data_IF_073294117611
#
_entry.id   IF_073294117611
#
_cell.length_a   1.000
_cell.length_b   1.000
_cell.length_c   1.000
_cell.angle_alpha   90.00
_cell.angle_beta   90.00
_cell.angle_gamma   90.00
#
_symmetry.space_group_name_H-M   'P 1'
#
loop_
_entity.id
_entity.type
_entity.pdbx_description
1 polymer ?
#
# COMPACT_ATOMS: atom_id res chain seq x y z
N UNK A 1 -43.31 -16.62 -11.06
CA UNK A 1 -43.69 -16.82 -9.31
C UNK A 1 -42.46 -17.31 -9.23
N UNK A 2 -41.94 -16.70 -7.99
CA UNK A 2 -42.31 -16.26 -7.09
C UNK A 2 -40.95 -15.27 -6.61
N UNK A 3 -40.57 -13.76 -6.62
CA UNK A 3 -40.92 -13.11 -5.47
C UNK A 3 -40.34 -12.99 -4.16
N UNK A 4 -39.11 -12.77 -4.11
CA UNK A 4 -38.31 -12.14 -2.75
C UNK A 4 -38.04 -10.84 -2.47
N UNK A 5 -38.38 -10.47 -1.42
CA UNK A 5 -38.70 -8.86 -1.23
C UNK A 5 -36.73 -8.40 -0.42
N UNK A 6 -36.68 -7.61 -1.48
CA UNK A 6 -35.92 -6.43 -0.82
C UNK A 6 -36.22 -5.77 0.86
N UNK A 7 -35.13 -6.30 1.92
CA UNK A 7 -35.03 -5.75 3.06
C UNK A 7 -34.05 -4.96 3.04
N UNK A 8 -35.16 -3.13 3.17
CA UNK A 8 -34.67 -2.01 3.71
C UNK A 8 -33.45 -2.18 4.57
N UNK A 9 -31.88 -1.32 4.26
CA UNK A 9 -31.42 -0.93 5.65
C UNK A 9 -31.64 0.18 6.07
N UNK A 10 -32.37 0.16 7.56
CA UNK A 10 -32.12 1.55 8.20
C UNK A 10 -30.56 2.08 8.19
N UNK A 11 -30.84 3.45 8.21
CA UNK A 11 -29.77 4.07 7.73
C UNK A 11 -30.01 4.46 9.62
N UNK A 12 -28.92 4.37 10.43
CA UNK A 12 -28.65 5.29 12.12
C UNK A 12 -28.35 6.74 11.45
N UNK A 13 -29.42 7.78 11.09
CA UNK A 13 -28.89 9.18 11.45
C UNK A 13 -28.72 9.64 12.70
N UNK A 14 -27.19 9.65 12.82
CA UNK A 14 -26.74 10.24 14.12
C UNK A 14 -26.85 11.36 13.78
N UNK A 15 -27.79 12.28 14.38
CA UNK A 15 -28.46 13.71 14.60
C UNK A 15 -27.20 14.94 15.44
N UNK A 16 -26.63 15.34 14.60
CA UNK A 16 -25.98 16.39 16.04
C UNK A 16 -24.76 17.48 14.91
N UNK A 17 -25.56 18.24 14.23
CA UNK A 17 -25.31 19.15 13.87
C UNK A 17 -24.76 20.27 13.87
N UNK A 18 -23.91 20.29 15.35
CA UNK A 18 -23.75 21.42 16.07
C UNK A 18 -22.75 22.61 14.58
N UNK A 19 -23.80 23.94 14.63
CA UNK A 19 -23.39 24.77 13.57
C UNK A 19 -21.94 25.12 14.09
N UNK A 20 -20.88 25.17 13.08
CA UNK A 20 -19.53 25.46 13.16
C UNK A 20 -19.30 27.01 13.21
N UNK A 21 -19.38 27.64 14.36
CA UNK A 21 -19.23 29.24 13.99
C UNK A 21 -18.17 29.87 12.87
N UNK A 22 -18.54 30.53 12.01
CA UNK A 22 -18.10 30.91 10.70
C UNK A 22 -17.27 32.55 11.23
N UNK A 23 -15.84 32.23 11.69
CA UNK A 23 -15.30 33.61 12.24
C UNK A 23 -13.96 33.10 13.06
N UNK A 24 -13.44 31.47 13.45
CA UNK A 24 -12.38 31.16 13.48
C UNK A 24 -11.01 31.00 11.99
N UNK A 25 -10.37 31.71 12.83
CA UNK A 25 -8.96 31.46 11.53
C UNK A 25 -9.01 29.77 11.48
N UNK A 26 -9.10 29.01 10.33
CA UNK A 26 -9.12 27.88 9.77
C UNK A 26 -8.27 26.98 10.82
N UNK A 27 -7.66 26.58 11.84
CA UNK A 27 -6.60 26.23 12.20
C UNK A 27 -6.37 24.72 11.48
N UNK A 28 -5.06 25.30 10.67
CA UNK A 28 -4.71 24.38 9.49
C UNK A 28 -4.05 22.81 10.30
N UNK A 29 -4.11 22.85 11.83
CA UNK A 29 -3.91 21.72 12.63
C UNK A 29 -4.85 21.45 13.42
N UNK A 30 -5.52 20.45 12.52
CA UNK A 30 -6.77 18.98 13.34
C UNK A 30 -5.95 17.62 12.83
N UNK A 31 -6.70 16.73 14.00
CA UNK A 31 -6.51 15.34 13.59
C UNK A 31 -8.21 14.60 12.99
N UNK A 32 -9.00 15.69 12.23
CA UNK A 32 -9.85 14.82 11.57
C UNK A 32 -9.17 14.72 9.70
N UNK A 33 -8.39 13.90 9.82
CA UNK A 33 -7.76 13.76 8.55
C UNK A 33 -9.32 12.35 8.12
N UNK A 34 -9.67 12.47 6.95
CA UNK A 34 -10.94 11.56 6.22
C UNK A 34 -10.04 10.28 5.87
N UNK A 35 -9.18 10.24 6.14
CA UNK A 35 -8.56 8.86 5.60
C UNK A 35 -8.71 7.80 6.88
N UNK A 36 -8.80 8.45 8.06
CA UNK A 36 -8.72 7.87 9.50
C UNK A 36 -9.81 8.20 9.87
N UNK A 37 -11.06 8.67 9.17
CA UNK A 37 -12.53 8.79 9.52
C UNK A 37 -12.89 7.92 10.66
N UNK A 38 -12.58 6.49 10.40
CA UNK A 38 -13.27 5.27 11.38
C UNK A 38 -12.51 5.77 12.69
N UNK A 39 -11.49 6.14 12.89
CA UNK A 39 -10.93 6.61 14.56
C UNK A 39 -10.85 7.70 14.69
N UNK A 40 -11.93 8.51 14.61
CA UNK A 40 -11.95 9.78 15.17
C UNK A 40 -12.17 9.56 16.42
N UNK A 41 -12.05 10.55 17.30
CA UNK A 41 -12.70 10.68 18.70
C UNK A 41 -14.19 10.85 18.98
N UNK A 42 -14.52 9.84 19.61
CA UNK A 42 -16.14 9.86 19.74
C UNK A 42 -17.32 9.02 19.57
N UNK A 43 -16.78 7.44 18.83
CA UNK A 43 -17.28 6.32 18.94
C UNK A 43 -16.86 5.32 20.42
N UNK A 44 -17.24 4.89 20.79
CA UNK A 44 -17.13 4.16 22.16
C UNK A 44 -15.76 2.15 21.74
N UNK A 45 -16.05 2.07 20.63
CA UNK A 45 -15.33 1.02 20.27
C UNK A 45 -14.27 0.48 19.74
N UNK A 46 -14.04 1.49 19.48
CA UNK A 46 -12.52 1.74 19.01
C UNK A 46 -11.38 2.25 19.59
N UNK A 47 -9.81 2.14 19.46
CA UNK A 47 -8.85 2.96 20.07
C UNK A 47 -9.07 4.10 19.22
N UNK A 48 -8.74 6.03 19.04
CA UNK A 48 -8.80 6.70 18.75
C UNK A 48 -7.71 7.60 18.54
N UNK A 49 -7.46 8.41 17.81
CA UNK A 49 -6.86 9.73 17.14
C UNK A 49 -7.25 10.64 18.58
N UNK A 50 -6.69 12.04 18.69
CA UNK A 50 -6.94 13.04 19.63
C UNK A 50 -7.56 13.74 18.89
N UNK A 51 -9.12 14.51 19.06
CA UNK A 51 -9.74 15.55 18.89
C UNK A 51 -8.63 16.46 18.35
N UNK A 52 -7.77 17.11 18.71
CA UNK A 52 -6.86 18.36 18.63
C UNK A 52 -5.37 17.46 18.76
N UNK A 53 -4.50 18.07 18.07
CA UNK A 53 -2.85 17.89 18.46
C UNK A 53 -2.34 17.93 19.84
N UNK A 54 -1.52 16.83 20.54
CA UNK A 54 -1.26 16.95 21.92
C UNK A 54 0.17 16.79 21.88
N UNK A 55 0.96 17.11 22.66
CA UNK A 55 2.76 17.15 22.67
C UNK A 55 2.93 15.39 23.36
N UNK A 56 3.04 14.47 22.42
CA UNK A 56 3.37 12.91 22.50
C UNK A 56 5.08 12.71 23.07
N UNK A 57 5.59 12.19 24.31
CA UNK A 57 6.76 12.10 24.20
C UNK A 57 7.29 10.70 23.82
N UNK A 58 5.93 9.78 24.09
CA UNK A 58 6.84 8.46 24.38
C UNK A 58 6.24 7.43 23.15
N UNK A 59 5.82 7.75 22.03
CA UNK A 59 5.34 7.18 20.59
C UNK A 59 6.52 6.31 20.40
N UNK A 60 5.99 4.69 20.72
CA UNK A 60 7.08 3.80 20.42
C UNK A 60 7.44 3.43 18.61
N UNK A 61 6.12 3.43 17.70
CA UNK A 61 5.98 3.65 16.10
C UNK A 61 6.73 4.49 15.43
N UNK A 62 6.20 5.79 15.65
CA UNK A 62 5.78 7.28 14.91
C UNK A 62 6.92 8.15 15.56
N UNK A 63 7.88 7.47 15.89
CA UNK A 63 8.89 8.14 16.56
C UNK A 63 9.11 9.53 16.40
N UNK A 64 8.82 10.04 14.88
CA UNK A 64 9.06 11.50 14.26
C UNK A 64 8.20 12.62 14.72
N UNK A 65 7.27 11.79 15.15
CA UNK A 65 6.43 12.63 15.78
C UNK A 65 6.58 12.94 17.45
N UNK A 66 7.98 12.18 18.27
CA UNK A 66 7.69 11.98 19.47
C UNK A 66 8.27 14.38 19.93
N UNK A 67 7.74 14.15 20.96
CA UNK A 67 8.22 15.37 21.60
C UNK A 67 7.67 16.59 20.44
N UNK A 68 6.75 16.61 19.85
CA UNK A 68 5.87 17.54 18.77
C UNK A 68 4.22 17.02 19.14
N UNK A 69 3.34 18.18 18.63
CA UNK A 69 2.36 18.07 18.53
C UNK A 69 2.07 17.16 17.37
N UNK A 70 1.24 16.21 17.79
CA UNK A 70 0.52 15.16 16.99
C UNK A 70 -0.84 14.73 17.29
N UNK A 71 -1.77 14.01 16.51
CA UNK A 71 -2.90 13.18 16.40
C UNK A 71 -2.95 11.92 17.10
N UNK A 72 -1.64 11.38 17.34
CA UNK A 72 -2.15 9.74 17.80
C UNK A 72 -1.41 10.05 19.21
N UNK A 73 -1.86 8.79 19.45
CA UNK A 73 -1.54 8.33 21.32
C UNK A 73 -1.01 6.98 21.33
N UNK A 74 -0.09 6.64 22.04
CA UNK A 74 0.43 5.43 22.83
C UNK A 74 -0.63 4.21 22.44
N UNK A 75 -1.86 4.23 22.77
CA UNK A 75 -2.97 3.61 22.44
C UNK A 75 -3.23 3.03 21.07
N UNK A 76 -3.37 4.55 20.34
CA UNK A 76 -3.76 3.95 18.94
C UNK A 76 -2.58 3.70 17.81
N UNK A 77 -1.45 3.57 18.34
CA UNK A 77 -0.14 3.04 17.91
C UNK A 77 -0.52 1.44 17.74
N UNK A 78 -1.27 0.90 18.85
CA UNK A 78 -1.31 -0.74 19.08
C UNK A 78 -2.38 -1.14 17.46
N UNK A 79 -3.58 0.08 17.15
CA UNK A 79 -4.62 -0.13 15.89
C UNK A 79 -3.42 -0.15 14.97
N UNK A 80 -2.63 0.23 14.84
CA UNK A 80 -1.18 0.72 13.65
C UNK A 80 -0.56 -0.58 13.65
N UNK A 81 0.00 -1.03 14.95
CA UNK A 81 0.27 -2.55 14.95
C UNK A 81 -0.08 -3.36 14.54
N UNK A 82 -1.24 -3.58 14.73
CA UNK A 82 -2.20 -4.49 14.13
C UNK A 82 -2.74 -4.32 12.54
N UNK A 83 -2.84 -3.11 11.99
CA UNK A 83 -2.87 -2.81 10.54
C UNK A 83 -1.80 -3.23 10.08
N UNK A 84 -0.65 -3.13 10.36
CA UNK A 84 0.58 -3.32 9.84
C UNK A 84 1.09 -4.69 9.64
N UNK A 85 0.75 -5.63 10.62
CA UNK A 85 0.50 -6.93 10.83
C UNK A 85 -0.14 -7.58 9.67
N UNK A 86 -1.41 -6.76 9.34
CA UNK A 86 -2.15 -7.59 8.39
C UNK A 86 -1.63 -7.19 6.95
N UNK A 87 -0.60 -6.24 7.04
CA UNK A 87 -0.12 -5.65 5.66
C UNK A 87 0.97 -6.92 5.69
N UNK A 88 2.06 -7.03 6.42
CA UNK A 88 3.05 -8.17 6.38
C UNK A 88 2.62 -10.02 6.06
N UNK A 89 1.48 -10.12 7.06
CA UNK A 89 0.82 -11.95 6.56
C UNK A 89 0.07 -11.45 4.81
N UNK A 90 -0.36 -10.14 4.28
CA UNK A 90 -0.82 -10.04 2.81
C UNK A 90 0.87 -10.46 2.02
N UNK A 91 1.89 -9.51 2.50
CA UNK A 91 3.28 -9.66 1.77
C UNK A 91 3.82 -10.91 1.85
N UNK A 92 3.36 -12.30 2.96
CA UNK A 92 3.67 -13.36 2.65
C UNK A 92 3.21 -14.41 2.00
N UNK A 93 1.58 -13.98 2.35
CA UNK A 93 0.70 -14.62 1.63
C UNK A 93 1.09 -14.74 -0.35
N UNK A 94 1.22 -13.52 -0.87
CA UNK A 94 2.22 -13.35 -2.17
C UNK A 94 2.95 -14.15 -2.28
N UNK A 95 4.07 -14.24 -1.60
CA UNK A 95 5.44 -14.95 -1.41
C UNK A 95 4.57 -16.49 -1.70
N UNK A 96 4.00 -17.00 -0.83
CA UNK A 96 3.49 -18.37 -0.55
C UNK A 96 2.91 -18.37 -1.57
N UNK A 97 1.83 -17.45 -2.26
CA UNK A 97 0.95 -18.14 -3.36
C UNK A 97 1.95 -18.34 -4.55
N UNK A 98 3.28 -17.77 -5.52
CA UNK A 98 4.40 -17.62 -5.77
C UNK A 98 5.17 -18.74 -5.39
N UNK A 99 5.34 -19.47 -4.57
CA UNK A 99 6.11 -20.15 -3.90
C UNK A 99 5.00 -21.96 -4.57
N UNK A 100 4.03 -22.02 -3.84
CA UNK A 100 2.88 -23.04 -3.98
C UNK A 100 2.68 -23.20 -5.77
N UNK A 101 2.42 -22.33 -6.55
CA UNK A 101 2.41 -22.48 -7.86
C UNK A 101 3.38 -22.90 -8.31
N UNK A 102 4.74 -22.63 -8.15
CA UNK A 102 6.35 -23.24 -8.28
C UNK A 102 6.10 -24.66 -8.16
N UNK A 103 5.83 -25.19 -6.76
CA UNK A 103 5.88 -26.59 -6.57
C UNK A 103 5.02 -27.62 -7.34
N UNK A 104 3.06 -26.93 -7.94
CA UNK A 104 2.28 -27.84 -8.50
C UNK A 104 3.54 -27.82 -9.70
N UNK A 105 4.21 -26.35 -10.38
CA UNK A 105 4.82 -26.91 -11.50
C UNK A 105 5.26 -27.90 -11.93
N UNK A 106 6.23 -27.89 -10.54
CA UNK A 106 7.25 -29.16 -10.40
C UNK A 106 6.46 -30.58 -10.18
N UNK A 107 5.38 -30.41 -9.96
CA UNK A 107 4.34 -31.91 -9.67
C UNK A 107 4.04 -31.86 -10.81
N UNK A 108 4.01 -30.63 -11.89
CA UNK A 108 3.53 -31.59 -13.16
C UNK A 108 4.44 -31.88 -14.22
N UNK A 109 6.17 -31.71 -14.26
CA UNK A 109 7.11 -32.34 -14.77
C UNK A 109 7.24 -33.85 -14.83
N UNK A 110 6.08 -33.93 -13.59
CA UNK A 110 6.23 -35.88 -13.35
C UNK A 110 4.99 -36.76 -14.15
N UNK A 111 4.24 -35.41 -14.71
CA UNK A 111 2.69 -36.34 -14.94
C UNK A 111 2.81 -36.52 -16.53
N UNK A 112 1.73 -37.27 -16.85
CA UNK A 112 1.68 -37.39 -18.20
C UNK A 112 1.99 -37.04 -18.55
N UNK A 113 0.91 -36.09 -18.66
CA UNK A 113 0.35 -34.14 -19.34
C UNK A 113 1.77 -33.84 -19.79
N UNK A 114 3.24 -33.54 -19.02
CA UNK A 114 4.18 -33.21 -19.50
C UNK A 114 5.04 -34.09 -20.15
N UNK A 115 4.62 -35.61 -19.96
CA UNK A 115 5.64 -35.88 -21.16
C UNK A 115 5.02 -36.45 -22.32
N UNK A 116 3.93 -36.14 -22.63
CA UNK A 116 3.00 -36.40 -23.63
C UNK A 116 3.27 -35.17 -24.53
N UNK A 117 3.31 -33.71 -24.38
CA UNK A 117 3.41 -32.20 -25.08
C UNK A 117 4.72 -32.59 -25.49
N UNK A 118 4.94 -32.14 -26.96
CA UNK A 118 5.63 -31.80 -27.66
C UNK A 118 7.15 -31.02 -27.39
N UNK A 119 8.16 -31.05 -27.72
CA UNK A 119 9.39 -30.48 -27.43
C UNK A 119 9.37 -29.06 -27.14
N UNK A 120 8.55 -28.40 -27.72
CA UNK A 120 8.57 -26.41 -27.71
C UNK A 120 8.06 -26.16 -26.50
N UNK A 121 6.98 -27.30 -26.18
CA UNK A 121 6.37 -26.91 -24.94
C UNK A 121 6.42 -27.04 -23.89
N UNK A 122 7.40 -28.51 -24.17
CA UNK A 122 8.37 -28.35 -22.62
C UNK A 122 9.12 -27.40 -22.22
N UNK A 123 10.08 -26.95 -23.41
CA UNK A 123 10.60 -25.76 -23.76
C UNK A 123 10.09 -24.72 -22.57
N UNK A 124 9.06 -24.03 -23.40
CA UNK A 124 8.20 -22.85 -22.65
C UNK A 124 8.02 -23.48 -21.31
N UNK A 125 7.34 -24.44 -21.04
CA UNK A 125 7.71 -24.55 -19.43
C UNK A 125 8.55 -24.55 -18.56
N UNK A 126 9.54 -25.43 -19.00
CA UNK A 126 10.76 -25.16 -18.21
C UNK A 126 10.93 -23.94 -18.09
N UNK A 127 11.10 -22.70 -19.06
CA UNK A 127 11.57 -21.60 -18.83
C UNK A 127 10.36 -20.75 -17.78
N UNK A 128 9.69 -20.87 -17.91
CA UNK A 128 8.23 -21.04 -17.28
C UNK A 128 8.70 -21.29 -15.46
N UNK A 129 8.77 -22.17 -15.44
CA UNK A 129 9.70 -23.08 -13.91
C UNK A 129 10.83 -22.00 -13.21
N UNK A 130 12.12 -22.39 -14.39
CA UNK A 130 12.80 -21.38 -14.05
C UNK A 130 12.79 -20.26 -13.31
N UNK A 131 12.03 -19.13 -14.13
CA UNK A 131 11.82 -17.53 -14.07
C UNK A 131 11.37 -17.50 -12.82
N UNK A 132 10.86 -18.24 -11.67
CA UNK A 132 10.31 -18.31 -10.74
C UNK A 132 11.26 -18.36 -9.62
N UNK A 133 12.02 -18.75 -9.65
CA UNK A 133 14.09 -18.38 -8.99
C UNK A 133 13.82 -16.94 -8.75
N UNK A 134 14.10 -16.43 -10.14
CA UNK A 134 14.62 -15.03 -9.71
C UNK A 134 13.53 -14.17 -9.05
N UNK A 135 12.23 -14.82 -9.84
CA UNK A 135 11.45 -14.03 -8.87
C UNK A 135 11.71 -13.61 -7.35
N UNK A 136 11.37 -15.16 -6.49
CA UNK A 136 11.45 -15.39 -5.33
C UNK A 136 12.55 -14.97 -4.80
N UNK A 137 13.32 -14.90 -5.39
CA UNK A 137 15.26 -14.14 -4.85
C UNK A 137 15.23 -12.83 -4.61
N UNK A 138 14.18 -11.87 -5.46
CA UNK A 138 14.27 -10.78 -5.81
C UNK A 138 13.10 -9.98 -4.72
N UNK A 139 12.55 -10.72 -4.71
CA UNK A 139 10.94 -10.01 -3.38
C UNK A 139 11.72 -9.46 -2.39
N UNK A 140 12.55 -10.17 -1.57
CA UNK A 140 12.69 -9.91 -0.33
C UNK A 140 13.04 -8.13 0.37
N UNK A 141 13.67 -7.65 -0.60
CA UNK A 141 13.97 -6.38 -0.60
C UNK A 141 12.99 -5.51 -1.06
N UNK A 142 12.28 -5.62 -1.77
CA UNK A 142 10.91 -4.91 -2.38
C UNK A 142 9.73 -4.84 -1.57
N UNK A 143 9.56 -6.14 -0.97
CA UNK A 143 8.43 -6.12 0.14
C UNK A 143 8.87 -5.14 1.74
N UNK A 144 9.70 -5.27 1.88
CA UNK A 144 10.98 -4.86 2.92
C UNK A 144 10.38 -3.67 3.19
N UNK A 145 10.97 -3.01 2.08
CA UNK A 145 11.06 -1.32 1.39
C UNK A 145 9.12 -0.66 1.03
N UNK A 146 8.57 -1.91 0.73
CA UNK A 146 6.78 -1.43 0.18
C UNK A 146 6.56 -1.56 2.14
N UNK A 147 6.87 -2.71 2.90
CA UNK A 147 6.61 -2.40 4.76
C UNK A 147 6.98 -1.20 4.89
N UNK A 148 8.33 -0.41 4.98
CA UNK A 148 8.56 0.63 4.99
C UNK A 148 8.01 2.44 4.36
N UNK A 149 7.55 1.54 3.37
CA UNK A 149 6.45 2.63 2.97
C UNK A 149 5.40 2.65 3.28
N UNK A 150 4.32 1.29 3.61
CA UNK A 150 3.06 1.21 4.53
C UNK A 150 3.47 1.62 6.09
N UNK A 151 4.34 1.94 6.92
CA UNK A 151 4.93 2.05 8.01
C UNK A 151 4.58 3.81 8.27
N UNK A 152 5.55 4.51 7.51
CA UNK A 152 4.92 5.66 6.98
C UNK A 152 4.01 6.36 7.04
N UNK A 153 3.26 5.60 5.72
CA UNK A 153 1.90 5.59 5.57
C UNK A 153 0.73 5.74 6.87
N UNK A 154 1.16 4.51 7.69
CA UNK A 154 0.55 4.63 9.11
C UNK A 154 0.49 5.69 9.84
N UNK A 155 1.64 5.86 9.97
CA UNK A 155 2.49 7.16 10.81
C UNK A 155 2.16 8.82 10.23
N UNK A 156 1.34 8.58 9.10
CA UNK A 156 0.63 10.03 8.54
C UNK A 156 -0.40 10.02 9.44
N UNK A 157 -1.16 9.30 10.09
CA UNK A 157 -2.38 9.43 11.00
C UNK A 157 -2.02 10.48 12.43
N UNK A 158 -0.88 10.68 12.63
CA UNK A 158 -0.04 11.57 14.11
C UNK A 158 0.47 12.83 13.29
N UNK A 159 0.02 13.24 11.52
CA UNK A 159 0.61 14.44 11.33
C UNK A 159 -1.04 15.77 11.64
N UNK A 160 -0.79 16.87 12.17
CA UNK A 160 -1.39 17.43 12.20
C UNK A 160 -1.96 18.86 10.63
N UNK A 161 -0.97 18.43 10.30
CA UNK A 161 -0.66 19.65 8.70
C UNK A 161 -1.32 18.61 7.59
N UNK A 162 -2.16 17.44 8.06
CA UNK A 162 -2.11 16.32 6.84
C UNK A 162 -2.88 17.20 5.62
N UNK A 163 -3.99 18.46 5.46
CA UNK A 163 -4.44 18.89 4.56
C UNK A 163 -3.68 19.34 3.66
N UNK A 164 -2.58 19.48 3.87
CA UNK A 164 -1.76 20.19 3.18
C UNK A 164 -0.91 19.07 1.87
N UNK A 165 -1.14 18.35 2.74
CA UNK A 165 -0.19 16.84 1.75
C UNK A 165 -1.39 15.50 1.08
N UNK A 166 -2.95 16.08 1.15
CA UNK A 166 -3.95 15.65 0.16
C UNK A 166 -4.37 16.00 -0.63
N UNK A 167 -5.18 15.85 -1.71
CA UNK A 167 -6.25 16.16 -2.61
C UNK A 167 -7.74 16.05 -1.82
N UNK A 168 -8.15 17.17 -1.46
CA UNK A 168 -9.70 16.66 -0.95
C UNK A 168 -10.51 17.19 -2.10
N UNK A 169 -11.84 16.15 -2.05
CA UNK A 169 -12.62 16.38 -2.91
C UNK A 169 -13.42 17.91 -2.93
N UNK A 170 -14.41 18.06 -4.04
CA UNK A 170 -14.58 19.86 -4.06
C UNK A 170 -15.67 19.83 -2.63
N UNK A 171 -16.08 19.17 -1.69
CA UNK A 171 -16.72 19.40 -0.56
C UNK A 171 -15.76 19.33 0.05
N UNK A 172 -14.67 19.01 0.47
CA UNK A 172 -13.55 18.61 1.24
C UNK A 172 -13.43 17.63 2.43
N UNK A 173 -14.99 16.98 2.08
CA UNK A 173 -15.44 16.03 2.91
C UNK A 173 -14.37 14.09 2.83
N UNK A 174 -13.59 14.56 1.22
CA UNK A 174 -12.93 12.66 1.40
C UNK A 174 -11.58 13.18 0.25
N UNK A 175 -10.53 12.34 1.06
CA UNK A 175 -9.45 12.07 0.47
C UNK A 175 -9.19 11.83 -0.96
N UNK A 176 -9.21 12.10 -1.96
CA UNK A 176 -8.95 11.46 -3.51
C UNK A 176 -7.25 11.02 -3.83
N UNK A 177 -6.65 11.51 -3.23
CA UNK A 177 -4.93 11.03 -3.52
C UNK A 177 -4.24 11.86 -2.13
N UNK A 178 -3.06 11.42 -1.58
CA UNK A 178 -2.31 11.33 -0.50
C UNK A 178 -0.94 11.93 -2.02
N UNK A 179 -0.58 13.10 -1.52
CA UNK A 179 0.79 13.80 -2.32
C UNK A 179 1.81 13.08 -1.65
N UNK A 180 2.39 12.28 -2.54
CA UNK A 180 3.85 11.53 -2.17
C UNK A 180 4.76 12.21 -2.63
N UNK A 181 5.70 12.34 -2.10
CA UNK A 181 7.08 13.26 -2.80
C UNK A 181 7.45 11.96 -3.48
N UNK A 182 8.49 12.24 -4.92
CA UNK A 182 8.95 11.70 -5.68
C UNK A 182 10.10 10.61 -4.86
N UNK A 183 10.91 11.02 -4.28
CA UNK A 183 11.74 10.23 -3.71
C UNK A 183 11.43 8.88 -2.91
N UNK A 184 10.13 9.32 -2.51
CA UNK A 184 9.69 7.83 -2.35
C UNK A 184 9.33 6.76 -3.26
N UNK A 185 8.60 7.43 -4.06
CA UNK A 185 8.49 6.46 -4.92
C UNK A 185 9.80 5.79 -6.17
N UNK A 186 10.59 6.66 -6.25
CA UNK A 186 12.02 6.35 -6.28
C UNK A 186 12.74 5.17 -5.43
N UNK A 187 12.73 5.48 -4.29
CA UNK A 187 13.22 4.62 -2.87
C UNK A 187 12.53 3.19 -3.50
N UNK A 188 11.29 3.61 -3.23
CA UNK A 188 10.09 1.55 -3.43
C UNK A 188 11.12 1.54 -5.24
N UNK A 189 10.90 2.07 -6.51
CA UNK A 189 11.07 1.58 -7.61
C UNK A 189 12.29 1.22 -7.45
N UNK A 190 13.40 1.39 -6.71
CA UNK A 190 14.99 0.99 -6.48
C UNK A 190 15.61 -0.14 -5.84
N UNK A 191 14.56 -0.48 -4.89
CA UNK A 191 14.30 -1.62 -3.85
C UNK A 191 13.53 -3.03 -4.94
N UNK A 192 12.64 -2.47 -5.96
CA UNK A 192 12.04 -3.06 -6.31
C UNK A 192 12.35 -3.50 -8.04
N UNK A 193 13.32 -3.19 -8.16
CA UNK A 193 13.46 -3.33 -10.13
C UNK A 193 13.71 -4.51 -10.23
N UNK A 194 14.93 -5.57 -9.44
CA UNK A 194 14.89 -6.36 -9.76
C UNK A 194 13.96 -7.50 -9.73
N UNK A 195 13.18 -7.12 -8.92
CA UNK A 195 11.83 -7.89 -8.57
C UNK A 195 11.08 -7.58 -10.02
N UNK A 196 10.28 -6.53 -10.15
CA UNK A 196 10.15 -5.83 -11.24
C UNK A 196 10.12 -6.45 -12.88
N UNK A 197 11.87 -7.08 -13.27
CA UNK A 197 12.25 -7.24 -14.33
C UNK A 197 11.57 -8.88 -14.65
N UNK A 198 11.94 -9.39 -12.62
CA UNK A 198 12.03 -10.68 -12.71
C UNK A 198 10.11 -11.32 -13.06
N UNK A 199 9.56 -10.67 -12.47
CA UNK A 199 8.22 -10.41 -12.70
C UNK A 199 7.62 -10.44 -13.59
N UNK A 200 7.61 -9.29 -14.62
CA UNK A 200 7.23 -9.04 -16.23
C UNK A 200 8.40 -10.54 -16.42
N UNK A 201 8.85 -11.25 -16.51
CA UNK A 201 9.56 -12.23 -17.10
C UNK A 201 9.17 -13.61 -16.64
N UNK A 202 8.33 -13.62 -15.31
CA UNK A 202 7.33 -14.45 -14.95
C UNK A 202 6.27 -14.39 -15.33
N UNK A 203 5.54 -13.36 -15.36
CA UNK A 203 4.18 -13.61 -16.01
C UNK A 203 4.24 -13.96 -17.47
N UNK A 204 5.23 -13.09 -17.99
CA UNK A 204 5.33 -13.67 -19.92
C UNK A 204 5.50 -15.31 -19.92
N UNK A 205 6.27 -16.06 -19.32
CA UNK A 205 6.44 -16.65 -19.57
C UNK A 205 5.40 -18.26 -18.94
N UNK A 206 4.77 -17.91 -17.62
CA UNK A 206 3.99 -18.72 -17.50
C UNK A 206 3.04 -18.37 -18.48
N UNK A 207 2.84 -16.84 -19.09
CA UNK A 207 2.00 -16.90 -20.46
C UNK A 207 1.89 -17.35 -21.25
N UNK A 208 3.37 -18.03 -21.60
CA UNK A 208 3.78 -18.97 -23.23
C UNK A 208 3.63 -20.05 -22.93
N UNK A 209 3.13 -20.65 -21.58
CA UNK A 209 3.12 -21.96 -21.74
C UNK A 209 1.72 -22.88 -21.44
N UNK A 210 0.79 -23.22 -22.27
CA UNK A 210 -0.34 -23.74 -22.09
C UNK A 210 -0.23 -24.98 -20.99
N UNK A 211 0.95 -25.40 -20.86
CA UNK A 211 0.98 -26.40 -19.51
C UNK A 211 0.82 -25.67 -18.22
N UNK A 212 1.60 -24.37 -18.00
CA UNK A 212 1.43 -23.61 -16.76
C UNK A 212 -0.23 -23.23 -16.41
N UNK A 213 -0.38 -23.08 -17.75
CA UNK A 213 -2.13 -22.31 -17.79
C UNK A 213 -2.95 -23.39 -16.99
N UNK A 214 -3.05 -24.30 -17.62
CA UNK A 214 -3.69 -26.10 -16.71
C UNK A 214 -3.55 -26.20 -15.57
N UNK A 215 -2.40 -25.46 -14.46
CA UNK A 215 -2.84 -25.76 -13.18
C UNK A 215 -3.84 -24.64 -12.37
N UNK A 216 -4.47 -25.51 -11.38
CA UNK A 216 -5.64 -25.12 -11.03
C UNK A 216 -5.28 -23.78 -9.83
N UNK A 217 -3.87 -23.84 -9.55
CA UNK A 217 -3.48 -23.55 -8.41
C UNK A 217 -3.58 -21.70 -9.08
N UNK A 218 -4.05 -20.73 -7.99
CA UNK A 218 -3.95 -19.43 -8.39
C UNK A 218 -2.68 -18.89 -8.76
N UNK A 219 -2.66 -18.27 -10.24
CA UNK A 219 -1.32 -16.95 -10.10
C UNK A 219 -1.74 -15.89 -9.77
N UNK A 220 -0.33 -15.57 -8.84
CA UNK A 220 -0.61 -14.05 -8.64
C UNK A 220 -0.46 -13.48 -9.34
N UNK A 221 -1.02 -12.31 -9.43
CA UNK A 221 -1.32 -10.83 -10.07
C UNK A 221 0.04 -9.79 -9.93
N UNK A 222 0.60 -10.00 -10.61
CA UNK A 222 2.00 -9.19 -10.34
C UNK A 222 1.66 -8.20 -11.27
N UNK A 223 1.19 -7.55 -11.88
CA UNK A 223 0.97 -6.68 -13.38
C UNK A 223 1.37 -4.70 -12.40
N UNK A 224 0.28 -4.87 -11.23
CA UNK A 224 1.37 -3.42 -10.12
C UNK A 224 2.90 -3.65 -10.72
N UNK A 225 3.89 -4.51 -10.24
CA UNK A 225 5.47 -4.77 -9.90
C UNK A 225 6.04 -4.63 -11.88
N UNK A 226 5.18 -5.06 -12.42
CA UNK A 226 6.28 -5.37 -13.74
C UNK A 226 7.46 -3.55 -13.61
N UNK A 227 6.07 -2.52 -13.46
CA UNK A 227 6.95 -1.01 -14.10
C UNK A 227 6.86 -0.03 -12.66
N UNK A 228 7.83 0.83 -12.88
CA UNK A 228 7.68 2.04 -11.72
C UNK A 228 6.78 2.83 -11.54
N UNK A 229 5.69 3.52 -12.66
CA UNK A 229 4.65 3.84 -12.89
C UNK A 229 3.28 3.30 -12.04
N UNK A 230 3.46 1.72 -12.34
CA UNK A 230 2.17 0.79 -11.37
C UNK A 230 2.87 0.36 -9.83
N UNK A 231 4.07 0.44 -9.44
CA UNK A 231 3.89 -0.07 -8.50
C UNK A 231 4.03 1.41 -7.56
N UNK A 232 3.99 3.11 -7.65
CA UNK A 232 3.76 3.82 -7.04
C UNK A 232 2.49 4.20 -6.83
N UNK A 233 1.61 3.82 -8.37
CA UNK A 233 0.08 4.01 -8.69
C UNK A 233 -0.67 3.24 -7.38
N UNK A 234 0.24 2.20 -7.20
CA UNK A 234 -0.32 0.96 -6.25
C UNK A 234 -0.49 1.15 -4.71
N UNK A 235 1.07 1.44 -4.41
CA UNK A 235 1.43 1.94 -3.20
C UNK A 235 0.67 3.57 -3.07
N UNK A 236 0.48 4.18 -3.52
CA UNK A 236 -0.21 5.85 -3.82
C UNK A 236 -1.85 4.84 -3.18
N UNK A 237 -2.40 4.82 -4.17
CA UNK A 237 -3.55 3.90 -4.23
C UNK A 237 -4.68 3.22 -3.10
N UNK A 238 -3.92 2.30 -2.44
CA UNK A 238 -3.76 0.87 -1.91
C UNK A 238 -3.69 1.03 -0.68
N UNK A 239 -2.05 1.69 -0.72
CA UNK A 239 -1.54 1.69 0.74
C UNK A 239 -1.92 3.30 1.54
N UNK A 240 -1.16 4.55 0.69
CA UNK A 240 -1.68 5.63 1.04
C UNK A 240 -2.77 6.31 1.64
N UNK A 241 -3.45 6.15 0.24
CA UNK A 241 -5.31 6.37 0.51
C UNK A 241 -5.87 5.42 1.25
N UNK A 242 -5.19 4.51 1.41
CA UNK A 242 -6.38 3.50 2.54
C UNK A 242 -5.59 3.05 3.81
N UNK A 243 -4.78 3.85 4.79
CA UNK A 243 -3.20 3.40 5.62
C UNK A 243 -4.34 2.09 6.36
N UNK A 244 -5.04 2.21 6.54
CA UNK A 244 -5.97 1.61 8.00
C UNK A 244 -6.90 0.24 7.60
N UNK A 245 -7.06 -0.10 6.10
CA UNK A 245 -7.11 -1.23 5.38
C UNK A 245 -6.95 -2.17 5.49
N UNK A 246 -6.66 -3.59 5.81
CA UNK A 246 -6.18 -4.37 5.29
C UNK A 246 -5.90 -4.81 3.68
N UNK A 247 -5.50 -5.43 3.29
CA UNK A 247 -5.65 -5.97 1.42
C UNK A 247 -7.03 -6.59 0.89
N UNK A 248 -7.23 -7.31 2.85
CA UNK A 248 -8.29 -8.07 2.76
C UNK A 248 -10.07 -8.29 3.36
N UNK A 249 -9.62 -6.60 3.86
CA UNK A 249 -10.95 -5.75 3.98
C UNK A 249 -12.07 -5.39 3.08
N UNK A 250 -12.88 -6.32 2.75
CA UNK A 250 -13.83 -6.19 1.54
C UNK A 250 -13.92 -4.21 1.82
N UNK A 251 -13.68 -3.90 0.63
CA UNK A 251 -13.57 -2.38 0.33
C UNK A 251 -15.46 -2.60 0.21
N UNK A 252 -15.93 -1.96 1.39
CA UNK A 252 -17.14 -1.02 1.74
C UNK A 252 -16.83 -0.12 -0.31
N UNK A 253 -17.52 -0.67 -1.15
CA UNK A 253 -17.31 -0.17 -2.43
C UNK A 253 -17.81 1.36 -2.28
N UNK A 254 -16.04 2.34 -2.27
CA UNK A 254 -16.06 3.40 -2.21
C UNK A 254 -16.50 3.44 -4.09
N UNK A 255 -17.57 3.93 -4.54
CA UNK A 255 -18.16 4.14 -5.91
C UNK A 255 -16.48 4.75 -6.52
N UNK A 256 -15.92 4.14 -7.27
CA UNK A 256 -14.14 4.86 -7.79
C UNK A 256 -15.31 5.56 -8.52
N UNK A 257 -14.47 6.68 -7.88
CA UNK A 257 -15.00 8.62 -8.23
C UNK A 257 -15.40 8.18 -9.69
N UNK A 258 -16.74 8.63 -9.82
CA UNK A 258 -17.31 8.00 -11.28
C UNK A 258 -16.29 9.38 -11.83
N UNK A 259 -15.47 9.23 -13.03
CA UNK A 259 -14.60 9.64 -13.98
C UNK A 259 -14.01 10.81 -13.45
N UNK A 260 -13.23 10.81 -12.62
CA UNK A 260 -11.93 11.43 -12.43
C UNK A 260 -11.10 11.00 -13.22
N UNK A 261 -11.23 11.09 -14.31
CA UNK A 261 -10.89 11.38 -15.58
C UNK A 261 -9.33 11.00 -15.40
N UNK A 262 -8.82 9.83 -16.15
CA UNK A 262 -7.32 9.94 -16.32
C UNK A 262 -6.53 11.08 -17.65
N UNK A 263 -7.22 12.62 -16.79
CA UNK A 263 -6.21 13.38 -17.16
C UNK A 263 -5.77 13.30 -15.88
N UNK A 264 -4.62 12.98 -16.14
CA UNK A 264 -3.16 13.60 -16.66
C UNK A 264 -2.69 13.98 -14.59
N UNK A 265 -1.98 12.74 -14.47
CA UNK A 265 -0.51 12.95 -13.64
C UNK A 265 0.36 13.60 -14.68
N UNK A 266 -0.19 15.17 -15.03
CA UNK A 266 0.92 15.81 -15.82
C UNK A 266 1.56 16.28 -14.75
N UNK A 267 2.83 15.64 -15.27
CA UNK A 267 4.31 15.66 -14.15
C UNK A 267 4.23 17.03 -13.80
N UNK A 268 3.75 16.90 -12.19
CA UNK A 268 3.36 18.69 -11.44
C UNK A 268 4.76 19.32 -11.57
N UNK A 269 5.19 20.39 -12.55
CA UNK A 269 6.61 20.54 -12.92
C UNK A 269 6.79 21.58 -11.36
N UNK A 270 7.49 20.71 -10.93
CA UNK A 270 8.71 21.32 -9.85
C UNK A 270 8.45 22.73 -9.33
N UNK A 271 7.53 23.85 -8.60
CA UNK A 271 7.46 24.83 -8.64
C UNK A 271 8.75 25.56 -8.93
N UNK A 272 9.21 25.99 -9.96
CA UNK A 272 10.16 26.46 -9.52
C UNK A 272 10.92 27.93 -8.87
N UNK A 273 10.54 28.01 -7.57
CA UNK A 273 10.67 29.14 -6.82
C UNK A 273 10.88 28.31 -5.45
N UNK A 274 12.32 28.87 -5.05
CA UNK A 274 12.75 28.38 -3.88
C UNK A 274 11.70 28.91 -2.46
N UNK A 275 10.40 28.76 -2.49
CA UNK A 275 9.42 28.50 -1.50
C UNK A 275 10.15 27.69 -0.71
N UNK A 276 10.10 28.01 0.62
CA UNK A 276 10.30 27.16 1.69
C UNK A 276 9.83 25.57 2.13
N UNK A 277 8.36 26.02 1.54
CA UNK A 277 6.89 25.22 1.77
C UNK A 277 7.09 23.89 0.52
N UNK A 278 7.68 23.55 0.20
CA UNK A 278 8.24 22.31 -1.01
C UNK A 278 7.70 21.09 0.54
N UNK A 279 8.64 21.15 1.50
CA UNK A 279 8.44 20.04 2.59
C UNK A 279 7.20 19.62 3.15
N UNK A 280 6.54 20.65 3.17
CA UNK A 280 5.00 20.60 3.69
C UNK A 280 3.94 20.20 3.38
N UNK A 281 4.07 20.21 1.95
CA UNK A 281 3.09 19.33 1.03
C UNK A 281 3.24 18.29 0.41
N UNK A 282 4.40 17.30 0.66
CA UNK A 282 4.30 16.04 0.38
C UNK A 282 5.11 15.20 1.73
N UNK A 283 3.96 14.12 1.87
CA UNK A 283 4.82 12.75 2.11
C UNK A 283 5.42 12.21 2.26
N UNK A 284 6.82 11.56 3.04
CA UNK A 284 7.44 10.72 2.70
C UNK A 284 7.47 9.75 3.37
N UNK A 285 6.74 8.35 2.64
CA UNK A 285 6.29 6.91 3.52
C UNK A 285 7.70 6.26 3.64
N UNK A 286 8.40 6.29 2.28
CA UNK A 286 9.55 5.19 3.01
C UNK A 286 10.86 6.00 3.80
N UNK A 287 10.53 7.19 4.05
CA UNK A 287 11.45 7.89 4.80
C UNK A 287 11.08 8.03 6.28
N UNK A 288 9.80 8.01 6.03
CA UNK A 288 9.03 8.16 7.61
C UNK A 288 8.99 6.63 8.32
N UNK A 289 8.46 5.79 7.46
CA UNK A 289 8.86 4.45 7.85
C UNK A 289 9.85 4.12 8.33
N UNK A 290 11.33 4.31 7.90
CA UNK A 290 12.20 3.83 8.07
C UNK A 290 12.47 4.39 9.42
N UNK A 291 12.25 5.36 9.70
CA UNK A 291 12.11 6.16 10.87
C UNK A 291 11.41 5.29 12.05
N UNK A 292 10.73 4.86 11.65
CA UNK A 292 9.49 4.45 12.13
C UNK A 292 9.90 3.14 13.52
N UNK A 293 9.33 2.70 14.33
CA UNK A 293 9.18 1.45 14.79
C UNK A 293 9.12 0.52 14.81
N UNK A 294 7.76 0.01 13.05
CA UNK A 294 7.98 -0.69 12.95
C UNK A 294 8.64 -1.76 12.05
N UNK A 295 8.96 -2.93 12.72
CA UNK A 295 9.42 -4.27 12.06
C UNK A 295 9.31 -4.76 10.70
N UNK A 296 10.16 -3.44 9.76
CA UNK A 296 10.02 -3.80 8.44
C UNK A 296 10.85 -4.41 7.55
N UNK A 297 11.50 -5.53 8.55
CA UNK A 297 12.51 -6.63 7.81
C UNK A 297 12.39 -7.79 8.04
N UNK A 298 11.48 -8.05 6.92
CA UNK A 298 10.48 -9.27 7.80
C UNK A 298 11.15 -10.63 6.44
N UNK A 299 11.17 -9.89 5.54
CA UNK A 299 11.93 -10.76 4.21
C UNK A 299 13.25 -11.00 4.35
N UNK A 300 13.68 -12.07 3.79
CA UNK A 300 15.29 -12.26 3.66
C UNK A 300 15.83 -11.61 2.41
N UNK A 301 16.42 -10.65 2.64
CA UNK A 301 17.28 -9.79 1.64
C UNK A 301 18.51 -10.37 1.02
N UNK A 302 18.98 -10.28 -0.50
CA UNK A 302 19.84 -11.01 -0.64
C UNK A 302 20.90 -10.12 0.27
N UNK A 303 22.44 -10.07 0.16
CA UNK A 303 23.54 -9.24 1.11
C UNK A 303 23.56 -8.34 -0.85
N UNK A 304 23.91 -6.81 0.01
CA UNK A 304 24.02 -5.86 -0.99
C UNK A 304 25.55 -6.70 -1.24
N UNK A 305 26.05 -7.29 -2.46
CA UNK A 305 27.22 -7.22 -3.08
C UNK A 305 27.52 -5.68 -3.40
N UNK A 306 28.11 -4.93 -2.24
CA UNK A 306 28.91 -3.63 -2.37
C UNK A 306 29.99 -3.69 -3.61
N UNK A 307 29.68 -3.96 -4.88
CA UNK A 307 30.47 -3.93 -5.98
C UNK A 307 31.46 -2.65 -5.75
N UNK A 308 32.76 -2.52 -5.18
CA UNK A 308 33.09 -1.68 -5.38
C UNK A 308 34.06 -1.63 -6.86
N UNK A 309 33.39 -0.60 -7.15
CA UNK A 309 34.14 -0.76 -8.55
C UNK A 309 35.08 0.52 -8.27
N UNK A 310 36.53 -0.19 -8.71
CA UNK A 310 37.62 0.35 -8.58
C UNK A 310 37.83 0.77 -9.65
#
# INVERSE_FOLDING_TARGET
>A
RAGLALALAHVCQAAGHGAVPAGGVVGEENCLNPLFATHWAGKSDIVHLNSEPQTQFDLNLCRSYSNRASCCSNAFETEQQAVFKRWVEHWKRVKDHLSDFQLDMEGLKVSRAYVEVGFEEKALFNKAFESFNSALDALGTCFDTLLEYTAGALCFACDPHWRGKVVLSADGTRVLSVRVHDSSNEEVWQSCREFAVAADRLDARVGDSALAKRLTTRFEDLDAFTSRIGIADFMARTVAALPMRGPNERVLNLEPPESVAQGQRRLQQPPSGDAPDAETKFTYPVRDGRASGFKCSVFPRKPVVLTTYA
#
